data_IF_158179870122
#
_entry.id   IF_158179870122
#
_cell.length_a   1.000
_cell.length_b   1.000
_cell.length_c   1.000
_cell.angle_alpha   90.00
_cell.angle_beta   90.00
_cell.angle_gamma   90.00
#
_symmetry.space_group_name_H-M   'P 1'
#
loop_
_entity.id
_entity.type
_entity.pdbx_description
1 polymer ?
#
# COMPACT_ATOMS: atom_id res chain seq x y z
N UNK A 1 -17.32 6.02 5.38
CA UNK A 1 -17.18 6.25 4.08
C UNK A 1 -18.40 4.85 3.66
N UNK A 2 -18.97 4.85 2.35
CA UNK A 2 -20.13 3.79 2.04
C UNK A 2 -19.18 2.43 1.82
N UNK A 3 -19.55 1.42 1.66
CA UNK A 3 -18.83 0.47 1.26
C UNK A 3 -18.64 0.41 -0.31
N UNK A 4 -19.38 0.84 -1.18
CA UNK A 4 -18.58 1.12 -2.47
C UNK A 4 -17.61 1.91 -2.62
N UNK A 5 -17.44 2.55 -1.95
CA UNK A 5 -15.98 4.08 -2.16
C UNK A 5 -14.95 2.77 -1.80
N UNK A 6 -15.25 1.95 -0.39
CA UNK A 6 -14.00 1.05 0.19
C UNK A 6 -13.68 0.05 -1.17
N UNK A 7 -14.67 -0.28 -1.76
CA UNK A 7 -14.45 -1.36 -2.81
C UNK A 7 -13.91 -1.06 -3.91
N UNK A 8 -13.49 0.31 -4.47
CA UNK A 8 -12.86 1.26 -5.12
C UNK A 8 -10.83 0.59 -5.28
N UNK A 9 -10.96 1.04 -4.03
CA UNK A 9 -9.48 0.70 -3.89
C UNK A 9 -8.91 -0.75 -3.48
N UNK A 10 -10.12 -1.74 -3.92
CA UNK A 10 -9.34 -2.96 -3.48
C UNK A 10 -8.93 -3.29 -4.64
N UNK A 11 -7.99 -4.40 -4.83
CA UNK A 11 -7.09 -5.01 -5.83
C UNK A 11 -7.80 -6.70 -5.84
N UNK A 12 -8.09 -7.08 -6.46
CA UNK A 12 -8.23 -8.46 -6.99
C UNK A 12 -6.92 -9.42 -6.33
N UNK A 13 -7.48 -9.96 -5.12
CA UNK A 13 -6.59 -10.82 -4.47
C UNK A 13 -6.52 -12.43 -6.30
N UNK A 14 -5.05 -12.65 -6.33
CA UNK A 14 -5.52 -13.55 -7.48
C UNK A 14 -5.28 -15.42 -6.71
N UNK A 15 -5.39 -15.08 -5.47
CA UNK A 15 -5.07 -16.83 -4.85
C UNK A 15 -6.61 -16.96 -3.67
N UNK A 16 -7.28 -17.77 -3.67
CA UNK A 16 -8.09 -18.24 -2.42
C UNK A 16 -7.01 -18.60 -1.06
N UNK A 17 -7.41 -17.74 -0.16
CA UNK A 17 -6.76 -17.49 1.08
C UNK A 17 -7.35 -18.75 2.51
N UNK A 18 -6.71 -19.10 2.79
CA UNK A 18 -6.57 -20.23 3.70
C UNK A 18 -7.27 -20.13 5.15
N UNK A 19 -7.57 -18.25 5.13
CA UNK A 19 -8.35 -17.91 6.20
C UNK A 19 -9.35 -16.79 6.03
N UNK A 20 -10.27 -16.66 6.73
CA UNK A 20 -10.86 -15.54 6.24
C UNK A 20 -9.43 -14.11 6.27
N UNK A 21 -10.12 -13.34 5.03
CA UNK A 21 -9.64 -11.84 4.87
C UNK A 21 -9.40 -11.33 6.05
N UNK A 22 -10.81 -10.80 6.60
CA UNK A 22 -10.76 -9.94 7.48
C UNK A 22 -9.65 -10.39 9.02
N UNK A 23 -9.02 -11.71 8.98
CA UNK A 23 -7.98 -11.99 10.10
C UNK A 23 -6.67 -11.75 9.26
N UNK A 24 -6.57 -10.76 8.07
CA UNK A 24 -5.07 -10.90 7.60
C UNK A 24 -4.22 -9.77 8.31
N UNK A 25 -3.52 -9.94 8.75
CA UNK A 25 -2.72 -9.33 9.46
C UNK A 25 -0.71 -9.43 9.25
N UNK A 26 -0.26 -9.09 9.83
CA UNK A 26 1.48 -8.85 9.80
C UNK A 26 2.38 -9.70 9.69
N UNK A 27 1.38 -11.35 10.57
CA UNK A 27 2.09 -12.24 10.45
C UNK A 27 1.53 -13.23 9.47
N UNK A 28 0.05 -13.76 8.91
CA UNK A 28 -0.63 -13.77 7.81
C UNK A 28 0.20 -13.52 6.60
N UNK A 29 0.77 -12.03 6.53
CA UNK A 29 0.87 -11.84 5.31
C UNK A 29 2.68 -12.60 5.25
N UNK A 30 3.55 -12.20 6.28
CA UNK A 30 4.97 -12.78 6.10
C UNK A 30 4.76 -14.24 5.45
N UNK A 31 3.69 -15.27 6.23
CA UNK A 31 3.57 -16.40 5.90
C UNK A 31 3.37 -16.61 4.84
N UNK A 32 2.07 -15.85 3.94
CA UNK A 32 1.83 -16.00 2.47
C UNK A 32 3.06 -15.47 1.41
N UNK A 33 3.71 -14.70 1.97
CA UNK A 33 4.91 -13.84 1.57
C UNK A 33 6.04 -15.25 0.92
N UNK A 34 6.19 -15.99 2.28
CA UNK A 34 7.24 -17.28 2.15
C UNK A 34 6.41 -18.24 1.43
N UNK A 35 5.28 -18.65 2.06
CA UNK A 35 5.12 -19.84 1.28
C UNK A 35 4.39 -19.98 -0.42
N UNK A 36 4.51 -18.63 -1.08
CA UNK A 36 4.39 -18.28 -2.55
C UNK A 36 5.67 -17.98 -3.02
N UNK A 37 6.79 -17.64 -2.16
CA UNK A 37 8.25 -17.42 -2.69
C UNK A 37 7.74 -15.84 -3.67
N UNK A 38 7.31 -14.70 -2.73
CA UNK A 38 7.05 -13.50 -3.33
C UNK A 38 7.99 -12.87 -3.47
N UNK A 39 8.08 -11.58 -3.61
CA UNK A 39 9.13 -10.60 -3.31
C UNK A 39 8.23 -9.58 -2.83
N UNK A 40 9.39 -8.80 -2.03
CA UNK A 40 8.77 -7.34 -1.17
C UNK A 40 9.51 -6.22 -1.57
N UNK A 41 8.89 -5.61 -2.57
CA UNK A 41 9.53 -4.81 -3.30
C UNK A 41 8.83 -3.53 -2.89
N UNK A 42 9.25 -2.69 -3.34
CA UNK A 42 8.65 -0.54 -2.87
C UNK A 42 7.40 -0.94 -3.15
N UNK A 43 7.00 -1.17 -3.67
CA UNK A 43 5.35 -1.44 -4.52
C UNK A 43 4.59 -2.04 -3.46
N UNK A 44 5.02 -2.90 -2.69
CA UNK A 44 4.47 -3.95 -1.83
C UNK A 44 4.59 -3.15 -0.10
N UNK A 45 5.89 -2.62 -0.10
CA UNK A 45 6.27 -1.79 1.37
C UNK A 45 4.94 -0.57 1.57
N UNK A 46 4.83 -0.39 -0.24
CA UNK A 46 4.09 1.46 0.42
C UNK A 46 2.56 0.98 0.79
N UNK A 47 1.98 -0.59 0.39
CA UNK A 47 0.82 -0.88 0.95
C UNK A 47 0.74 -1.49 2.78
N UNK A 48 1.69 -1.98 3.13
CA UNK A 48 2.07 -2.34 4.35
C UNK A 48 2.13 -0.89 5.61
N UNK A 49 2.63 0.17 4.35
CA UNK A 49 2.89 1.61 5.34
C UNK A 49 1.44 1.65 5.34
N UNK A 50 0.46 1.68 4.49
CA UNK A 50 -0.97 2.24 4.71
C UNK A 50 -1.59 1.28 5.92
N UNK A 51 -1.02 -0.20 6.24
CA UNK A 51 -1.58 -1.08 7.12
C UNK A 51 -1.16 -0.63 7.99
N UNK A 52 -0.02 -0.05 8.70
CA UNK A 52 0.74 0.46 9.98
C UNK A 52 0.29 1.79 10.70
N UNK A 53 -0.17 2.30 8.96
CA UNK A 53 -0.76 4.14 9.68
C UNK A 53 -2.03 3.52 9.99
N UNK A 54 -2.86 2.88 9.38
CA UNK A 54 -4.39 2.27 9.90
C UNK A 54 -4.42 1.70 11.29
N UNK A 55 -3.06 0.71 11.76
CA UNK A 55 -3.41 -0.06 12.54
C UNK A 55 -2.67 1.25 14.13
N UNK A 56 -2.02 2.34 13.73
CA UNK A 56 -1.65 2.91 14.58
C UNK A 56 -2.58 4.18 14.89
N UNK A 57 -3.32 4.54 13.86
CA UNK A 57 -4.89 5.28 14.19
C UNK A 57 -5.81 4.49 15.28
N UNK A 58 -6.32 3.19 14.74
CA UNK A 58 -6.41 2.13 16.06
C UNK A 58 -6.30 1.96 17.30
N UNK A 59 -4.73 2.23 17.47
CA UNK A 59 -4.32 2.05 18.19
C UNK A 59 -4.63 3.19 19.81
N UNK A 60 -4.61 4.59 18.71
CA UNK A 60 -4.90 5.84 19.70
C UNK A 60 -6.06 5.81 19.63
N UNK A 61 -7.16 5.75 18.71
CA UNK A 61 -8.58 5.87 19.43
C UNK A 61 -8.80 4.30 20.58
N UNK A 62 -8.56 3.56 20.34
CA UNK A 62 -8.71 2.73 21.34
C UNK A 62 -8.41 2.63 22.68
N UNK A 63 -6.97 3.18 23.39
CA UNK A 63 -6.48 3.92 24.80
C UNK A 63 -7.54 5.03 25.28
N UNK A 64 -7.80 6.16 24.28
CA UNK A 64 -8.44 7.20 24.65
C UNK A 64 -10.03 7.86 24.64
N UNK A 65 -10.78 6.79 23.53
CA UNK A 65 -12.07 7.46 23.05
C UNK A 65 -12.88 6.41 23.71
N UNK A 66 -12.96 5.06 24.21
CA UNK A 66 -13.37 3.84 25.12
C UNK A 66 -13.99 4.83 26.68
N UNK A 67 -13.05 5.28 26.83
CA UNK A 67 -13.52 6.25 28.37
C UNK A 67 -14.75 7.51 27.93
N UNK A 68 -14.32 7.97 26.63
CA UNK A 68 -15.17 9.09 26.43
C UNK A 68 -16.71 8.78 25.47
N UNK A 69 -17.03 8.17 24.98
CA UNK A 69 -18.20 7.95 23.71
C UNK A 69 -18.67 6.64 23.79
N UNK A 70 -19.90 6.87 24.66
CA UNK A 70 -21.32 5.98 24.78
C UNK A 70 -21.95 5.76 23.55
N UNK A 71 -21.77 6.37 22.44
CA UNK A 71 -22.75 6.53 21.28
C UNK A 71 -22.32 5.68 19.79
N UNK A 72 -21.57 4.61 20.32
CA UNK A 72 -20.91 3.66 18.81
C UNK A 72 -20.08 4.73 17.86
N UNK A 73 -20.14 5.61 17.89
CA UNK A 73 -19.69 6.48 16.48
C UNK A 73 -18.37 5.71 16.59
N UNK A 74 -17.83 5.72 17.75
CA UNK A 74 -16.65 5.39 17.69
C UNK A 74 -15.75 3.59 17.51
N UNK A 75 -16.69 2.94 17.65
CA UNK A 75 -17.22 1.62 17.37
C UNK A 75 -16.87 1.46 15.83
N UNK A 76 -17.93 2.25 15.07
CA UNK A 76 -18.18 2.21 13.98
C UNK A 76 -16.97 3.08 13.10
N UNK A 77 -15.90 3.81 13.50
CA UNK A 77 -14.75 4.18 12.98
C UNK A 77 -13.79 3.44 13.21
N UNK A 78 -13.81 2.50 14.30
CA UNK A 78 -12.30 1.30 14.51
C UNK A 78 -12.71 0.29 13.65
N UNK A 79 -14.18 -0.17 13.29
CA UNK A 79 -14.36 -1.15 12.70
C UNK A 79 -14.05 -0.59 10.73
N UNK A 80 -14.34 0.75 10.37
CA UNK A 80 -13.81 1.08 9.23
C UNK A 80 -12.21 1.42 8.91
N UNK A 81 -11.31 1.64 9.77
CA UNK A 81 -10.10 1.56 9.49
C UNK A 81 -9.82 -0.11 9.87
N UNK A 82 -10.00 -1.05 10.80
CA UNK A 82 -9.70 -2.11 10.16
C UNK A 82 -9.93 -2.72 8.84
N UNK A 83 -11.11 -2.45 8.47
CA UNK A 83 -11.29 -2.68 7.08
C UNK A 83 -10.23 -1.96 6.12
N UNK A 84 -9.87 -0.64 6.07
CA UNK A 84 -8.62 -0.44 5.29
C UNK A 84 -7.48 -1.14 5.75
N UNK A 85 -7.49 -1.67 6.79
CA UNK A 85 -6.02 -1.89 7.63
C UNK A 85 -5.61 -3.40 6.86
N UNK A 86 -6.97 -4.07 6.89
CA UNK A 86 -7.01 -5.42 5.84
C UNK A 86 -7.16 -5.33 4.28
N UNK A 87 -7.82 -4.33 3.78
CA UNK A 87 -7.58 -3.68 2.01
C UNK A 87 -6.08 -3.80 2.05
N UNK A 88 -6.00 -3.00 2.84
CA UNK A 88 -3.88 -2.37 2.13
C UNK A 88 -3.12 -3.74 2.55
N UNK A 89 -3.47 -4.34 3.58
CA UNK A 89 -2.57 -5.88 3.65
C UNK A 89 -2.98 -7.14 2.14
N UNK A 90 -3.92 -7.25 1.90
CA UNK A 90 -4.86 -7.79 0.52
C UNK A 90 -4.05 -7.23 -0.51
N UNK A 91 -4.25 -5.35 -0.89
CA UNK A 91 -3.55 -4.98 -1.86
C UNK A 91 -1.84 -5.68 -1.98
N UNK A 92 -0.94 -5.34 -0.50
CA UNK A 92 0.11 -6.04 -0.60
C UNK A 92 0.44 -6.82 -1.21
N UNK A 93 -0.38 -7.79 -1.32
CA UNK A 93 -0.22 -9.30 -1.26
C UNK A 93 -0.45 -9.39 -2.98
N UNK A 94 -1.82 -8.70 -3.18
CA UNK A 94 -2.12 -9.02 -4.72
C UNK A 94 -0.98 -8.01 -5.70
N UNK A 95 -0.07 -7.12 -5.35
CA UNK A 95 0.93 -6.54 -5.89
C UNK A 95 2.19 -7.73 -5.94
N UNK A 96 2.20 -7.80 -5.19
CA UNK A 96 3.31 -8.87 -4.78
C UNK A 96 3.19 -10.25 -5.81
N UNK A 97 2.09 -10.42 -6.26
CA UNK A 97 1.51 -11.58 -6.73
C UNK A 97 1.72 -11.24 -8.40
N UNK A 98 1.46 -10.14 -8.52
CA UNK A 98 0.87 -9.69 -10.22
C UNK A 98 2.26 -9.15 -10.54
N UNK A 99 3.42 -8.83 -9.10
CA UNK A 99 5.31 -8.59 -9.51
C UNK A 99 5.74 -9.61 -9.93
N UNK A 100 5.32 -10.76 -9.76
CA UNK A 100 5.45 -12.12 -9.64
C UNK A 100 5.31 -12.77 -11.08
N UNK A 101 4.11 -12.52 -11.68
CA UNK A 101 3.09 -12.74 -12.87
C UNK A 101 3.88 -12.10 -14.08
N UNK A 102 4.02 -11.00 -13.39
CA UNK A 102 4.79 -9.90 -14.62
C UNK A 102 5.82 -10.11 -14.69
N UNK A 103 6.78 -10.55 -13.96
CA UNK A 103 8.39 -10.60 -13.68
C UNK A 103 9.00 -9.21 -13.59
N UNK A 104 8.20 -8.17 -12.68
CA UNK A 104 8.52 -6.74 -12.99
C UNK A 104 8.55 -5.95 -11.79
N UNK A 105 9.15 -5.34 -11.23
CA UNK A 105 9.20 -4.58 -10.32
C UNK A 105 8.37 -3.05 -10.18
N UNK A 106 7.31 -2.86 -9.95
CA UNK A 106 6.73 -1.72 -10.46
C UNK A 106 7.30 -0.53 -10.33
N UNK A 107 7.00 -0.15 -8.81
CA UNK A 107 7.90 1.42 -8.82
C UNK A 107 9.40 1.38 -8.77
N UNK A 108 10.38 0.55 -9.01
CA UNK A 108 11.39 0.29 -8.90
C UNK A 108 11.79 0.71 -10.28
N UNK A 109 11.02 -0.31 -11.46
CA UNK A 109 11.28 0.13 -13.12
C UNK A 109 10.68 1.57 -13.46
N UNK A 110 8.84 1.88 -12.68
CA UNK A 110 8.74 3.51 -13.12
C UNK A 110 9.68 3.95 -12.34
N UNK A 111 10.86 4.07 -11.62
CA UNK A 111 11.67 4.84 -11.30
C UNK A 111 13.30 4.65 -12.39
N UNK A 112 13.35 3.80 -12.88
CA UNK A 112 14.17 3.15 -13.61
C UNK A 112 14.57 3.91 -14.82
N UNK A 113 12.51 3.54 -15.48
CA UNK A 113 12.37 4.19 -16.57
C UNK A 113 12.63 5.65 -16.86
N UNK A 114 11.86 6.45 -15.36
CA UNK A 114 12.34 7.62 -15.42
C UNK A 114 13.54 8.42 -15.27
N UNK A 115 14.49 7.80 -15.09
CA UNK A 115 16.07 8.02 -14.83
C UNK A 115 16.42 7.58 -16.46
N UNK A 116 15.66 6.76 -17.10
CA UNK A 116 16.53 6.47 -18.28
C UNK A 116 16.20 7.83 -19.57
N UNK A 117 14.40 7.90 -19.56
CA UNK A 117 13.95 9.12 -19.95
C UNK A 117 14.47 10.01 -19.93
N UNK A 118 15.05 10.88 -18.60
CA UNK A 118 15.27 11.95 -18.20
C UNK A 118 16.98 12.25 -19.13
N UNK A 119 17.58 10.92 -19.23
CA UNK A 119 19.18 10.63 -19.79
C UNK A 119 18.69 10.69 -21.27
N UNK A 120 18.13 10.18 -21.73
CA UNK A 120 17.55 10.33 -23.31
C UNK A 120 17.01 11.45 -23.76
N UNK A 121 16.13 12.27 -22.57
CA UNK A 121 16.18 13.32 -23.35
C UNK A 121 16.48 14.47 -22.60
N UNK A 122 18.06 14.49 -22.57
CA UNK A 122 19.09 15.19 -21.81
C UNK A 122 18.15 15.55 -20.74
N UNK A 123 17.24 15.32 -19.83
CA UNK A 123 16.52 16.06 -18.88
C UNK A 123 15.32 16.81 -19.06
N UNK A 124 14.77 16.83 -20.65
CA UNK A 124 13.77 17.31 -21.22
C UNK A 124 12.48 16.62 -21.35
N UNK A 125 11.54 16.47 -20.12
CA UNK A 125 10.68 15.48 -19.94
C UNK A 125 9.79 16.18 -20.89
N UNK A 126 9.57 17.18 -21.93
CA UNK A 126 8.44 17.73 -22.34
C UNK A 126 8.72 17.33 -24.30
N UNK A 127 10.18 16.54 -24.38
CA UNK A 127 10.13 15.82 -25.56
C UNK A 127 9.98 14.17 -25.71
N UNK A 128 9.38 13.80 -24.55
CA UNK A 128 9.18 12.64 -24.22
C UNK A 128 7.68 12.18 -25.36
N UNK A 129 7.85 10.64 -26.05
CA UNK A 129 6.89 10.39 -26.92
C UNK A 129 5.29 10.18 -26.11
N UNK A 130 4.03 10.22 -26.56
CA UNK A 130 3.02 9.65 -25.73
C UNK A 130 3.37 8.41 -25.54
N UNK A 131 3.76 7.53 -25.20
CA UNK A 131 3.89 6.32 -24.78
C UNK A 131 4.79 6.61 -23.69
N UNK A 132 5.98 6.96 -23.44
CA UNK A 132 6.94 7.47 -22.78
C UNK A 132 5.78 8.57 -21.28
N UNK A 133 5.07 9.32 -22.22
CA UNK A 133 4.33 10.55 -21.50
C UNK A 133 3.15 9.36 -20.15
N UNK A 134 2.66 8.43 -21.22
CA UNK A 134 1.61 7.63 -20.25
C UNK A 134 2.22 7.19 -19.04
N UNK A 135 3.40 6.31 -19.57
CA UNK A 135 4.61 5.77 -18.16
C UNK A 135 5.07 6.70 -16.57
N UNK A 136 5.11 8.12 -17.58
CA UNK A 136 5.78 9.20 -16.34
C UNK A 136 4.45 9.36 -16.19
N UNK A 137 3.17 9.33 -16.63
CA UNK A 137 2.03 9.97 -15.63
C UNK A 137 1.58 8.82 -14.97
N UNK A 138 1.66 7.86 -14.98
CA UNK A 138 1.91 6.67 -14.25
C UNK A 138 2.19 6.54 -13.18
N UNK A 139 3.45 6.82 -13.36
CA UNK A 139 4.75 6.96 -12.19
C UNK A 139 4.48 8.38 -11.43
N UNK A 140 3.72 9.17 -11.98
CA UNK A 140 3.73 10.30 -11.00
C UNK A 140 2.68 9.75 -10.12
N UNK A 141 1.87 9.52 -10.76
CA UNK A 141 0.31 9.71 -10.18
C UNK A 141 0.69 8.64 -8.86
N UNK A 142 1.80 7.27 -9.36
CA UNK A 142 2.16 6.38 -8.08
C UNK A 142 2.66 7.26 -7.20
N UNK A 143 3.63 7.90 -7.47
CA UNK A 143 4.34 8.89 -6.64
C UNK A 143 4.48 10.15 -5.74
N UNK A 144 2.99 10.20 -6.71
CA UNK A 144 1.91 11.33 -5.74
C UNK A 144 1.60 10.69 -4.72
N UNK A 145 1.04 9.23 -4.77
CA UNK A 145 0.29 8.71 -3.74
C UNK A 145 1.21 8.31 -2.54
N UNK A 146 2.64 8.02 -3.12
CA UNK A 146 3.77 7.53 -2.49
C UNK A 146 4.10 9.09 -1.54
N UNK A 147 4.43 10.10 -2.03
CA UNK A 147 4.53 11.83 -1.58
C UNK A 147 3.81 11.82 -0.02
N UNK A 148 2.28 12.25 -0.44
CA UNK A 148 1.60 12.00 0.36
C UNK A 148 1.80 11.00 1.51
N UNK A 149 2.23 9.55 1.65
CA UNK A 149 2.75 8.73 2.56
C UNK A 149 3.77 9.17 3.54
N UNK A 150 5.02 9.89 2.56
CA UNK A 150 6.28 10.29 3.12
C UNK A 150 6.61 11.12 3.87
N UNK A 151 5.79 12.82 3.14
CA UNK A 151 5.51 13.90 3.97
C UNK A 151 5.07 13.73 5.24
N UNK A 152 3.78 13.02 5.67
CA UNK A 152 3.12 12.86 6.67
C UNK A 152 3.53 11.96 8.12
N UNK A 153 4.63 10.75 7.85
CA UNK A 153 5.21 10.12 8.73
C UNK A 153 6.25 9.84 9.14
N UNK A 154 7.63 10.93 8.52
CA UNK A 154 9.09 10.70 8.57
C UNK A 154 9.21 11.47 10.09
N UNK A 155 8.54 11.97 11.20
CA UNK A 155 8.49 12.34 12.11
C UNK A 155 8.33 11.55 13.74
N UNK A 156 9.09 10.47 13.27
CA UNK A 156 9.06 9.61 14.79
C UNK A 156 8.92 8.27 14.89
N UNK A 157 9.41 7.17 13.96
CA UNK A 157 9.10 5.61 13.69
C UNK A 157 10.11 5.25 12.73
N UNK A 158 11.10 5.11 13.67
CA UNK A 158 11.90 4.15 13.00
C UNK A 158 11.78 2.33 12.76
N UNK A 159 11.40 2.29 11.78
CA UNK A 159 10.75 0.94 11.07
C UNK A 159 11.13 -0.30 12.11
N UNK A 160 10.60 -0.99 12.37
CA UNK A 160 11.08 -2.44 13.39
C UNK A 160 12.08 -3.13 12.57
N UNK A 161 13.42 -3.49 13.20
CA UNK A 161 14.01 -4.36 12.37
C UNK A 161 13.90 -5.98 12.45
N UNK A 162 13.47 -6.62 11.51
CA UNK A 162 13.01 -7.74 12.07
C UNK A 162 14.46 -8.83 11.77
N UNK A 163 14.82 -9.20 12.85
CA UNK A 163 15.70 -10.04 13.01
C UNK A 163 14.97 -11.28 12.87
#
# INVERSE_FOLDING_TARGET
MNDETIAKYRMKLPIQLDIPEDQLNAREFIRLIKKHKLQVTKAVETHLASACRYRNLINGLNKESYIKNSNGFMAKKLVELDKLRVISISNALSVAFYEKELDCRLVEDADDFLKLTKVKHQGDLDKVNEYEQCILKLSQNYCESYRVMVTEDYIGGKLPKFE
#
